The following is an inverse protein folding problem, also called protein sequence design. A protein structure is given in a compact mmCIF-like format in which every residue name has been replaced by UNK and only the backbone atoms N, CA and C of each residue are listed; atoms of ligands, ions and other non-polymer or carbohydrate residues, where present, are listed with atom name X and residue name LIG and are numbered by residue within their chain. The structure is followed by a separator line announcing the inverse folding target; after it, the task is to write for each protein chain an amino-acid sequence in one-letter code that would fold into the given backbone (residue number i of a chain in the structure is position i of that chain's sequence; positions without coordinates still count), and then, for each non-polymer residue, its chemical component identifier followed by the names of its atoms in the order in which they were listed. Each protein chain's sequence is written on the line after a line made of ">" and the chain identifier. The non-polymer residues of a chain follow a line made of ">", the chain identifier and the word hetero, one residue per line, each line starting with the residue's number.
data_IF_485073564726
#
_entry.id   IF_485073564726
#
_cell.length_a   1.000
_cell.length_b   1.000
_cell.length_c   1.000
_cell.angle_alpha   90.00
_cell.angle_beta   90.00
_cell.angle_gamma   90.00
#
_symmetry.space_group_name_H-M   'P 1'
#
loop_
_entity.id
_entity.type
_entity.pdbx_description
1 polymer ?
#
# COMPACT_ATOMS: atom_id res chain seq x y z
N UNK A 1 3.20 -19.70 90.30
CA UNK A 1 3.36 -18.13 89.82
C UNK A 1 4.29 -18.00 88.52
N UNK A 2 5.31 -18.39 88.85
CA UNK A 2 7.12 -18.17 88.15
C UNK A 2 6.88 -19.03 86.45
N UNK A 3 5.24 -19.98 85.93
CA UNK A 3 5.30 -20.06 84.90
C UNK A 3 4.61 -19.22 83.92
N UNK A 4 3.37 -18.62 84.64
CA UNK A 4 2.99 -17.63 83.76
C UNK A 4 4.02 -16.51 83.30
N UNK A 5 5.17 -15.77 84.23
CA UNK A 5 6.44 -15.40 84.27
C UNK A 5 6.87 -15.02 83.04
N UNK A 6 8.14 -16.51 82.91
CA UNK A 6 8.54 -16.91 81.86
C UNK A 6 7.58 -17.00 80.18
N UNK A 7 6.35 -17.15 80.34
CA UNK A 7 5.42 -17.07 79.25
C UNK A 7 5.47 -15.49 78.43
N UNK A 8 5.45 -14.88 79.19
CA UNK A 8 5.59 -13.53 79.04
C UNK A 8 6.26 -12.79 78.51
N UNK A 9 7.52 -13.51 79.18
CA UNK A 9 9.08 -12.91 78.54
C UNK A 9 9.09 -13.55 77.31
N UNK A 10 8.92 -14.81 77.35
CA UNK A 10 9.08 -14.84 75.97
C UNK A 10 8.25 -14.52 74.74
N UNK A 11 6.67 -14.33 74.93
CA UNK A 11 6.39 -13.51 74.35
C UNK A 11 6.69 -12.31 73.79
N UNK A 12 6.99 -11.42 74.76
CA UNK A 12 7.56 -10.23 74.16
C UNK A 12 9.09 -10.05 73.58
N UNK A 13 9.96 -11.19 73.84
CA UNK A 13 11.07 -11.45 73.13
C UNK A 13 10.90 -11.79 72.13
N UNK A 14 9.99 -12.47 71.86
CA UNK A 14 9.07 -13.39 70.20
C UNK A 14 8.90 -11.90 69.63
N UNK A 15 7.93 -10.78 70.54
CA UNK A 15 7.89 -9.50 69.56
C UNK A 15 8.64 -8.66 68.93
N UNK A 16 9.33 -8.64 70.50
CA UNK A 16 10.64 -7.69 70.11
C UNK A 16 11.24 -8.01 68.64
N UNK A 17 11.99 -9.22 68.30
CA UNK A 17 12.31 -10.09 67.27
C UNK A 17 11.77 -10.00 66.18
N UNK A 18 10.34 -9.55 66.25
CA UNK A 18 9.54 -9.19 64.77
C UNK A 18 9.32 -8.00 64.35
N UNK A 19 9.92 -7.02 65.55
CA UNK A 19 9.92 -5.57 65.29
C UNK A 19 10.79 -5.10 64.56
N UNK A 20 12.24 -6.05 64.44
CA UNK A 20 13.70 -5.64 64.00
C UNK A 20 13.82 -5.86 62.59
N UNK A 21 12.44 -6.37 61.52
CA UNK A 21 12.76 -7.06 60.42
C UNK A 21 12.31 -6.01 59.32
N UNK A 22 11.77 -4.65 59.54
CA UNK A 22 11.84 -3.60 58.71
C UNK A 22 12.67 -3.01 58.17
N UNK A 23 14.03 -3.03 58.66
CA UNK A 23 14.78 -2.02 58.13
C UNK A 23 15.42 -2.70 56.64
N UNK A 24 14.85 -2.35 55.27
CA UNK A 24 15.17 -2.96 54.38
C UNK A 24 15.45 -1.65 53.35
N UNK A 25 16.71 -1.49 53.71
CA UNK A 25 17.36 0.01 53.38
C UNK A 25 16.95 -0.03 51.68
N UNK A 26 16.64 1.21 51.06
CA UNK A 26 16.38 1.77 50.43
C UNK A 26 17.92 1.97 49.67
N UNK A 27 18.98 1.67 50.42
CA UNK A 27 20.12 2.32 50.13
C UNK A 27 20.93 1.98 49.01
N UNK A 28 20.38 0.54 48.74
CA UNK A 28 20.91 0.15 47.39
C UNK A 28 20.52 0.82 46.15
N UNK A 29 19.14 0.93 46.18
CA UNK A 29 18.15 1.80 45.33
C UNK A 29 19.12 3.15 44.95
N UNK A 30 19.09 4.20 46.35
CA UNK A 30 20.02 4.94 46.44
C UNK A 30 20.91 5.23 45.51
N UNK A 31 22.08 4.46 46.14
CA UNK A 31 23.36 4.11 45.55
C UNK A 31 23.27 4.03 44.05
N UNK A 32 22.12 3.17 43.70
CA UNK A 32 22.14 3.16 42.09
C UNK A 32 21.95 3.91 41.10
N UNK A 33 20.63 4.71 41.99
CA UNK A 33 20.46 6.38 41.23
C UNK A 33 21.10 7.44 41.41
N UNK A 34 22.51 7.40 42.39
CA UNK A 34 23.42 8.36 42.01
C UNK A 34 24.63 7.90 41.37
N UNK A 35 24.84 6.36 41.46
CA UNK A 35 25.68 5.98 40.21
C UNK A 35 25.00 6.52 38.92
N UNK A 36 24.04 6.24 38.87
CA UNK A 36 23.83 6.74 37.24
C UNK A 36 23.42 7.98 36.99
N UNK A 37 23.01 9.15 38.07
CA UNK A 37 23.49 10.18 38.01
C UNK A 37 24.34 10.63 37.91
N UNK A 38 25.91 10.22 38.66
CA UNK A 38 26.86 10.42 38.40
C UNK A 38 27.43 9.84 36.99
N UNK A 39 27.16 9.09 36.04
CA UNK A 39 27.15 8.79 34.97
C UNK A 39 27.83 10.08 33.83
N UNK A 40 28.70 10.08 33.23
CA UNK A 40 29.12 11.84 32.64
C UNK A 40 27.64 11.18 31.24
N UNK A 41 26.58 12.18 30.79
CA UNK A 41 26.32 12.47 30.11
C UNK A 41 26.89 11.64 28.94
N UNK A 42 26.38 10.95 27.72
CA UNK A 42 26.86 10.81 26.62
C UNK A 42 27.11 12.27 25.63
N UNK A 43 28.42 11.84 25.33
CA UNK A 43 28.70 12.94 24.27
C UNK A 43 27.36 13.30 23.04
N UNK A 44 27.00 14.68 22.94
CA UNK A 44 25.62 14.65 22.31
C UNK A 44 26.02 15.59 21.08
N UNK A 45 26.55 14.45 19.84
CA UNK A 45 26.85 14.57 18.65
C UNK A 45 26.43 16.39 18.04
N UNK A 46 27.21 17.07 17.54
CA UNK A 46 27.17 18.66 17.13
C UNK A 46 25.83 18.66 16.02
N UNK A 47 24.97 19.46 16.54
CA UNK A 47 23.79 19.19 15.42
C UNK A 47 24.17 19.75 13.91
N UNK A 48 23.75 19.08 12.87
CA UNK A 48 24.44 19.14 11.85
C UNK A 48 24.28 20.66 11.32
N UNK A 49 25.44 21.02 10.23
CA UNK A 49 25.14 22.37 10.48
C UNK A 49 24.54 22.92 9.15
N UNK A 50 22.87 23.67 8.94
CA UNK A 50 22.14 23.84 7.94
C UNK A 50 22.98 24.48 7.23
N UNK A 51 23.06 23.70 5.75
CA UNK A 51 24.11 24.88 5.04
C UNK A 51 22.55 25.78 4.33
N UNK A 52 23.63 27.28 4.18
CA UNK A 52 22.32 28.13 3.80
C UNK A 52 21.92 27.81 2.58
N UNK A 53 20.65 27.86 2.16
CA UNK A 53 19.54 27.16 0.93
C UNK A 53 19.88 28.53 0.08
N UNK A 54 20.51 28.12 -0.86
CA UNK A 54 21.01 29.44 -2.12
C UNK A 54 19.37 28.86 -2.66
N UNK A 55 18.70 30.06 -3.07
CA UNK A 55 17.42 30.44 -3.75
C UNK A 55 18.17 30.63 -5.51
N UNK A 56 17.36 29.04 -5.83
CA UNK A 56 17.60 29.16 -7.61
C UNK A 56 16.68 30.22 -8.29
N UNK A 57 17.20 31.35 -9.16
CA UNK A 57 15.98 32.16 -9.36
C UNK A 57 15.92 31.24 -11.20
N UNK A 58 14.99 30.91 -11.15
CA UNK A 58 14.62 30.51 -12.55
C UNK A 58 14.26 31.60 -13.39
N UNK A 59 15.15 31.61 -14.63
CA UNK A 59 14.97 32.32 -15.47
C UNK A 59 14.66 31.14 -16.77
N UNK A 60 13.48 31.36 -17.36
CA UNK A 60 13.02 30.83 -18.26
C UNK A 60 13.64 30.71 -20.32
N UNK A 61 14.45 32.15 -20.01
CA UNK A 61 14.83 32.51 -21.31
C UNK A 61 13.65 32.45 -22.29
N UNK A 62 13.98 32.05 -23.45
CA UNK A 62 13.21 32.03 -24.40
C UNK A 62 12.71 30.03 -24.65
N UNK A 63 12.77 29.19 -23.38
CA UNK A 63 12.07 27.97 -23.16
C UNK A 63 10.72 28.29 -23.30
N UNK A 64 9.94 27.24 -23.98
CA UNK A 64 8.26 27.63 -23.40
C UNK A 64 8.04 27.01 -22.29
N UNK A 65 6.99 27.59 -22.12
CA UNK A 65 6.67 26.73 -20.90
C UNK A 65 5.57 25.60 -20.71
N UNK A 66 6.22 24.51 -19.92
CA UNK A 66 5.55 23.43 -19.82
C UNK A 66 3.85 23.04 -19.67
N UNK A 67 3.48 24.54 -19.13
CA UNK A 67 2.24 24.24 -19.20
C UNK A 67 1.19 24.99 -20.25
N UNK A 68 1.79 25.31 -21.70
CA UNK A 68 1.15 26.16 -22.45
C UNK A 68 1.07 24.75 -23.39
N UNK A 69 -0.27 24.07 -23.59
CA UNK A 69 -0.45 23.08 -24.52
C UNK A 69 -0.36 23.73 -25.96
N UNK A 70 0.52 22.75 -26.62
CA UNK A 70 0.59 23.40 -28.00
C UNK A 70 -1.06 23.42 -28.61
N UNK A 71 -1.28 24.05 -28.86
CA UNK A 71 -2.47 24.40 -29.83
C UNK A 71 -1.54 24.03 -31.46
N UNK A 72 -0.75 23.75 -31.75
CA UNK A 72 -0.63 23.40 -33.19
C UNK A 72 -1.91 23.05 -34.23
N UNK A 73 -1.88 23.93 -35.34
CA UNK A 73 -3.09 22.82 -35.71
C UNK A 73 -3.01 21.61 -36.01
N UNK A 74 -4.24 21.11 -35.79
CA UNK A 74 -4.92 19.98 -35.42
C UNK A 74 -4.53 18.92 -36.68
N UNK A 75 -3.47 19.29 -37.22
CA UNK A 75 -3.86 18.47 -38.76
C UNK A 75 -2.17 17.51 -38.97
N UNK A 76 -1.69 17.07 -37.73
CA UNK A 76 -1.03 16.28 -37.46
C UNK A 76 -1.83 15.04 -36.68
N UNK A 77 -2.89 13.93 -38.02
CA UNK A 77 -3.16 12.85 -37.54
C UNK A 77 -1.86 11.79 -36.32
N UNK A 78 -2.20 11.82 -34.82
CA UNK A 78 -1.28 11.79 -34.18
C UNK A 78 -1.66 9.83 -34.70
N UNK A 79 -0.27 9.36 -35.07
CA UNK A 79 -0.41 8.16 -35.51
C UNK A 79 0.03 6.95 -34.62
N UNK A 80 -1.24 7.07 -33.91
CA UNK A 80 -1.40 5.83 -32.71
C UNK A 80 -2.74 5.52 -32.93
N UNK A 81 -2.67 4.32 -32.39
CA UNK A 81 -4.22 3.82 -31.99
C UNK A 81 -5.44 4.53 -31.08
N UNK A 82 -6.34 4.42 -31.79
CA UNK A 82 -7.41 4.91 -31.28
C UNK A 82 -8.61 4.47 -31.09
N UNK A 83 -9.22 4.64 -29.77
CA UNK A 83 -10.92 4.21 -29.68
C UNK A 83 -11.41 4.39 -31.01
N UNK A 84 -12.26 2.76 -31.61
CA UNK A 84 -13.25 3.00 -32.52
C UNK A 84 -14.63 3.80 -31.72
N UNK A 85 -14.76 5.05 -31.58
CA UNK A 85 -15.97 5.38 -30.93
C UNK A 85 -17.30 5.07 -31.84
N UNK A 86 -17.23 4.76 -33.36
CA UNK A 86 -18.48 4.25 -34.35
C UNK A 86 -19.39 3.55 -33.70
N UNK A 87 -18.47 1.98 -33.00
CA UNK A 87 -19.08 0.78 -32.72
C UNK A 87 -19.81 1.15 -31.08
N UNK A 88 -21.10 0.33 -31.51
CA UNK A 88 -21.51 0.07 -29.62
C UNK A 88 -20.74 -0.32 -28.77
N UNK A 89 -21.14 0.20 -27.82
CA UNK A 89 -19.94 -0.96 -26.71
C UNK A 89 -20.54 -2.11 -25.85
N UNK A 90 -19.86 -2.88 -26.31
CA UNK A 90 -20.22 -4.16 -25.13
C UNK A 90 -20.48 -3.87 -23.62
N UNK A 91 -20.90 -4.98 -22.95
CA UNK A 91 -22.00 -4.66 -21.45
C UNK A 91 -20.53 -4.55 -20.85
N UNK A 92 -19.46 -5.44 -20.83
CA UNK A 92 -18.35 -5.80 -19.94
C UNK A 92 -17.57 -4.61 -20.19
N UNK A 93 -17.69 -3.24 -20.94
CA UNK A 93 -17.06 -2.07 -20.77
C UNK A 93 -17.84 -1.25 -20.26
N UNK A 94 -18.29 -1.38 -19.57
CA UNK A 94 -18.84 -0.33 -18.04
C UNK A 94 -18.07 -0.99 -16.91
N UNK A 95 -17.26 -2.18 -17.18
CA UNK A 95 -16.44 -2.10 -15.87
C UNK A 95 -15.26 -1.84 -15.88
N UNK A 96 -14.31 -1.60 -15.06
CA UNK A 96 -13.09 -1.61 -14.71
C UNK A 96 -12.56 -2.88 -15.17
N UNK A 97 -11.35 -3.33 -15.78
CA UNK A 97 -10.53 -4.53 -16.06
C UNK A 97 -10.27 -5.57 -14.57
N UNK A 98 -9.67 -4.36 -13.65
CA UNK A 98 -9.38 -5.10 -11.91
C UNK A 98 -10.61 -5.41 -11.39
N UNK A 99 -12.32 -5.30 -11.87
CA UNK A 99 -12.96 -6.00 -11.41
C UNK A 99 -13.69 -7.08 -11.58
N UNK A 100 -13.51 -7.13 -13.02
CA UNK A 100 -13.64 -8.61 -13.80
C UNK A 100 -12.90 -10.18 -13.45
N UNK A 101 -13.36 -10.95 -13.24
CA UNK A 101 -12.60 -12.28 -13.00
C UNK A 101 -12.99 -13.25 -13.70
N UNK A 102 -11.87 -14.27 -13.95
CA UNK A 102 -12.29 -15.32 -14.86
C UNK A 102 -12.64 -16.08 -13.63
N UNK A 103 -13.88 -16.71 -14.16
CA UNK A 103 -14.30 -18.06 -13.07
C UNK A 103 -14.30 -19.26 -13.69
N UNK A 104 -13.61 -19.37 -15.27
CA UNK A 104 -13.29 -20.87 -15.76
C UNK A 104 -13.57 -20.49 -18.10
N UNK A 105 -13.30 -21.50 -18.11
CA UNK A 105 -13.79 -22.03 -19.85
C UNK A 105 -14.22 -22.42 -20.28
N UNK A 106 -15.25 -22.51 -21.16
CA UNK A 106 -16.40 -22.64 -22.04
C UNK A 106 -16.01 -23.33 -23.75
N UNK A 107 -16.19 -24.58 -23.80
CA UNK A 107 -15.55 -24.93 -25.21
C UNK A 107 -17.18 -25.42 -25.72
N UNK A 108 -17.03 -25.19 -26.93
CA UNK A 108 -18.72 -24.85 -27.61
C UNK A 108 -17.96 -24.61 -28.94
N UNK A 109 -18.77 -25.76 -29.84
CA UNK A 109 -18.64 -25.48 -31.86
C UNK A 109 -17.08 -25.49 -31.79
N UNK A 110 -16.16 -25.99 -31.03
CA UNK A 110 -14.66 -26.00 -31.39
C UNK A 110 -13.91 -24.54 -31.62
N UNK A 111 -14.87 -23.84 -30.01
CA UNK A 111 -14.72 -22.32 -29.87
C UNK A 111 -14.38 -21.88 -28.43
N UNK A 112 -13.29 -22.13 -27.83
CA UNK A 112 -13.20 -21.63 -26.71
C UNK A 112 -13.64 -20.18 -26.10
N UNK A 113 -14.56 -20.36 -25.25
CA UNK A 113 -14.99 -19.04 -24.42
C UNK A 113 -14.09 -19.11 -23.10
N UNK A 114 -13.83 -17.86 -22.90
CA UNK A 114 -13.68 -17.31 -21.52
C UNK A 114 -14.94 -16.91 -20.65
N UNK A 115 -14.75 -16.95 -19.77
CA UNK A 115 -15.81 -17.06 -18.76
C UNK A 115 -15.51 -15.67 -17.63
N UNK A 116 -16.57 -15.03 -17.22
CA UNK A 116 -15.99 -13.67 -16.80
C UNK A 116 -16.78 -13.35 -15.98
N UNK A 117 -16.77 -13.15 -14.92
CA UNK A 117 -17.92 -13.05 -13.57
C UNK A 117 -17.53 -10.55 -13.33
N UNK A 118 -18.70 -10.31 -13.32
CA UNK A 118 -19.16 -8.68 -12.87
C UNK A 118 -18.70 -9.04 -11.51
N UNK A 119 -18.84 -7.48 -10.75
CA UNK A 119 -18.87 -7.68 -9.56
C UNK A 119 -20.26 -7.81 -8.84
N UNK A 120 -21.18 -7.64 -9.74
CA UNK A 120 -22.69 -8.22 -9.91
C UNK A 120 -23.00 -9.60 -9.30
N UNK A 121 -22.04 -10.32 -10.01
CA UNK A 121 -21.90 -11.82 -9.79
C UNK A 121 -22.55 -12.21 -11.02
N UNK A 122 -22.96 -11.79 -11.89
CA UNK A 122 -23.24 -12.10 -13.82
C UNK A 122 -21.97 -12.52 -14.24
N UNK A 123 -22.00 -13.49 -15.30
CA UNK A 123 -21.28 -14.33 -15.56
C UNK A 123 -21.57 -14.13 -17.32
N UNK A 124 -20.71 -13.77 -18.11
CA UNK A 124 -20.30 -13.34 -19.16
C UNK A 124 -19.41 -14.24 -19.78
N UNK A 125 -19.70 -14.66 -21.50
CA UNK A 125 -19.01 -15.52 -22.53
C UNK A 125 -18.52 -14.19 -23.17
N UNK A 126 -16.76 -14.31 -23.67
CA UNK A 126 -16.57 -13.71 -24.25
C UNK A 126 -15.46 -14.58 -25.14
N UNK A 127 -14.86 -14.40 -26.42
CA UNK A 127 -14.28 -14.81 -27.36
C UNK A 127 -13.04 -13.53 -27.38
N UNK A 128 -12.07 -13.97 -28.41
CA UNK A 128 -11.07 -13.05 -29.21
C UNK A 128 -11.77 -12.23 -29.85
N UNK A 129 -11.72 -10.93 -29.90
CA UNK A 129 -12.16 -9.98 -30.58
C UNK A 129 -13.43 -9.13 -29.55
N UNK A 130 -14.03 -9.64 -28.71
CA UNK A 130 -14.47 -9.24 -27.79
C UNK A 130 -13.94 -7.98 -27.25
N UNK A 131 -14.69 -6.96 -26.53
CA UNK A 131 -14.81 -5.97 -26.02
C UNK A 131 -14.40 -6.04 -24.22
N UNK A 132 -13.62 -5.62 -23.46
CA UNK A 132 -14.28 -5.46 -22.20
C UNK A 132 -13.30 -4.24 -21.19
N UNK A 133 -13.51 -3.71 -20.05
CA UNK A 133 -12.91 -3.01 -19.71
C UNK A 133 -13.69 -1.57 -20.27
N UNK A 134 -12.98 -0.61 -19.41
CA UNK A 134 -13.14 0.71 -19.18
C UNK A 134 -12.33 1.57 -20.86
N UNK A 135 -11.35 1.08 -20.65
CA UNK A 135 -10.04 1.00 -21.49
C UNK A 135 -10.07 0.41 -23.14
N UNK A 136 -11.60 1.16 -23.70
CA UNK A 136 -11.54 -0.22 -25.08
C UNK A 136 -10.67 -1.20 -25.17
N UNK A 137 -10.70 -2.46 -24.01
CA UNK A 137 -9.70 -3.33 -23.74
C UNK A 137 -10.52 -4.72 -24.72
N UNK A 138 -9.51 -4.77 -25.75
CA UNK A 138 -9.78 -5.88 -26.84
C UNK A 138 -9.49 -7.47 -25.91
N UNK A 139 -10.05 -8.28 -26.08
CA UNK A 139 -9.64 -9.88 -26.36
C UNK A 139 -8.56 -10.10 -27.08
N UNK A 140 -7.41 -10.86 -27.03
CA UNK A 140 -6.45 -10.62 -27.58
C UNK A 140 -6.65 -12.87 -27.85
N UNK A 141 -6.32 -13.21 -26.20
CA UNK A 141 -6.72 -14.47 -26.92
C UNK A 141 -7.47 -15.19 -25.11
N UNK A 142 -7.81 -16.25 -25.34
CA UNK A 142 -8.74 -17.11 -24.07
C UNK A 142 -7.82 -18.68 -24.12
N UNK A 143 -7.28 -18.81 -23.22
CA UNK A 143 -6.75 -20.15 -22.52
C UNK A 143 -7.33 -20.32 -21.03
N UNK A 144 -7.09 -21.48 -20.71
CA UNK A 144 -7.68 -22.04 -19.56
C UNK A 144 -6.79 -21.62 -18.31
N UNK A 145 -5.41 -20.78 -18.48
CA UNK A 145 -4.92 -20.23 -17.47
C UNK A 145 -5.51 -18.23 -17.47
N UNK A 146 -6.24 -18.19 -18.13
CA UNK A 146 -6.64 -16.67 -18.40
C UNK A 146 -6.68 -16.51 -19.65
N UNK A 147 -7.21 -14.75 -19.60
CA UNK A 147 -7.73 -13.85 -21.30
C UNK A 147 -6.67 -12.71 -21.03
N UNK A 148 -5.98 -12.56 -22.06
CA UNK A 148 -5.31 -11.66 -22.75
C UNK A 148 -6.09 -10.57 -23.02
N UNK A 149 -5.69 -9.08 -22.53
CA UNK A 149 -6.61 -8.22 -23.06
C UNK A 149 -5.51 -7.40 -23.78
N UNK A 150 -6.35 -6.50 -24.84
CA UNK A 150 -4.95 -4.95 -25.25
C UNK A 150 -5.99 -3.94 -25.11
N UNK A 151 -5.65 -3.01 -23.86
CA UNK A 151 -6.10 -1.98 -23.91
C UNK A 151 -5.37 -0.86 -24.42
N UNK A 152 -6.53 0.27 -24.89
CA UNK A 152 -5.95 2.04 -25.10
C UNK A 152 -6.14 2.52 -23.85
N UNK A 153 -4.92 3.05 -23.75
CA UNK A 153 -4.83 3.72 -22.84
C UNK A 153 -4.28 5.38 -22.98
N UNK A 154 -5.20 6.22 -22.84
CA UNK A 154 -4.44 7.93 -23.27
C UNK A 154 -3.10 8.08 -22.47
N UNK A 155 -2.79 8.67 -23.13
CA UNK A 155 -1.18 8.99 -23.04
C UNK A 155 -1.09 10.92 -22.34
N UNK A 156 -2.13 11.19 -22.10
CA UNK A 156 -2.57 12.60 -21.12
C UNK A 156 -2.00 13.40 -22.35
N UNK A 157 -1.68 13.22 -23.51
CA UNK A 157 -1.02 14.58 -24.60
C UNK A 157 -2.34 14.70 -26.01
N UNK A 158 -3.47 13.65 -25.14
CA UNK A 158 -3.65 13.62 -26.25
C UNK A 158 -3.80 12.73 -27.90
N UNK A 159 -3.10 11.66 -27.27
CA UNK A 159 -3.12 10.49 -27.95
C UNK A 159 -3.13 9.18 -26.93
N UNK A 160 -2.99 7.67 -27.48
CA UNK A 160 -2.98 6.16 -26.77
C UNK A 160 -1.92 5.92 -27.43
N UNK A 161 -1.98 4.74 -26.23
CA UNK A 161 -1.14 3.40 -26.34
C UNK A 161 -1.55 2.52 -26.11
N UNK A 162 -0.86 1.69 -26.08
CA UNK A 162 -1.33 0.05 -26.17
C UNK A 162 -0.54 -0.33 -24.86
N UNK A 163 -1.43 -1.15 -24.08
CA UNK A 163 -1.22 -1.82 -22.87
C UNK A 163 -1.77 -3.07 -22.69
N UNK A 164 -0.52 -4.01 -22.61
CA UNK A 164 -1.32 -5.71 -22.39
C UNK A 164 -1.82 -5.65 -21.17
N UNK A 165 -2.96 -6.39 -20.91
CA UNK A 165 -3.30 -6.82 -19.58
C UNK A 165 -3.83 -8.03 -19.69
N UNK A 166 -4.02 -8.59 -18.57
CA UNK A 166 -4.48 -10.21 -18.30
C UNK A 166 -5.20 -10.65 -16.82
N UNK A 167 -6.44 -11.05 -17.55
CA UNK A 167 -7.33 -11.59 -16.26
C UNK A 167 -7.01 -13.31 -16.17
N UNK A 168 -6.67 -13.58 -14.93
CA UNK A 168 -6.14 -14.61 -14.17
C UNK A 168 -7.58 -15.19 -13.61
N UNK A 169 -7.24 -16.55 -14.09
CA UNK A 169 -8.64 -17.62 -13.41
C UNK A 169 -8.40 -17.98 -11.86
N UNK A 170 -9.24 -17.33 -10.96
CA UNK A 170 -8.89 -17.78 -9.95
C UNK A 170 -9.12 -19.07 -9.50
#
# INVERSE_FOLDING_TARGET
>A
MMLKSINRIITVTLLAALATGCGSGMDDLLAYVDEIKARPGGRIEPLPQIKPYQTFNYEAGDRRSPFVQETGPATGQLAGPRPDVSRPKEYLEGFPLDTLNMVGTLEREGRTYGLVQTGDGLVHRVLPGNFLGQNDGRVVSVSEAGIEVEELVPDGIGGFFKRSAAISLD
#
